data_IF_249093543614
#
_entry.id   IF_249093543614
#
_cell.length_a   1.000
_cell.length_b   1.000
_cell.length_c   1.000
_cell.angle_alpha   90.00
_cell.angle_beta   90.00
_cell.angle_gamma   90.00
#
_symmetry.space_group_name_H-M   'P 1'
#
loop_
_entity.id
_entity.type
_entity.pdbx_description
1 polymer ?
#
# COMPACT_ATOMS: atom_id res chain seq x y z
N UNK A 1 58.74 37.74 7.73
CA UNK A 1 58.32 36.48 8.41
C UNK A 1 57.08 35.94 7.44
N UNK A 2 57.30 35.41 6.57
CA UNK A 2 55.94 35.21 5.99
C UNK A 2 55.34 33.30 6.44
N UNK A 3 54.10 34.06 6.81
CA UNK A 3 53.36 32.20 7.16
C UNK A 3 52.27 32.16 5.83
N UNK A 4 53.17 31.14 5.35
CA UNK A 4 52.37 30.65 3.99
C UNK A 4 51.52 29.10 4.73
N UNK A 5 50.03 29.36 5.01
CA UNK A 5 49.51 28.18 4.79
C UNK A 5 49.19 27.67 3.39
N UNK A 6 49.64 26.24 3.59
CA UNK A 6 49.83 25.40 2.61
C UNK A 6 48.14 24.42 2.99
N UNK A 7 46.95 24.71 3.09
CA UNK A 7 45.87 23.84 2.94
C UNK A 7 45.45 22.77 1.88
N UNK A 8 46.44 21.71 1.52
CA UNK A 8 46.44 20.66 1.16
C UNK A 8 45.31 19.54 1.90
N UNK A 9 43.73 20.30 1.21
CA UNK A 9 43.16 19.45 1.45
C UNK A 9 42.71 18.36 0.65
N UNK A 10 43.33 17.41 0.44
CA UNK A 10 42.23 16.04 -0.29
C UNK A 10 41.20 16.21 -0.78
N UNK A 11 40.58 15.82 -1.79
CA UNK A 11 38.95 16.01 -2.38
C UNK A 11 38.14 15.11 -0.80
N UNK A 12 37.46 15.36 -0.44
CA UNK A 12 36.84 14.23 0.18
C UNK A 12 36.12 12.90 0.06
N UNK A 13 36.35 12.31 0.04
CA UNK A 13 36.05 10.86 -0.49
C UNK A 13 34.67 10.77 -0.78
N UNK A 14 34.10 10.53 -2.25
CA UNK A 14 33.07 10.60 -2.36
C UNK A 14 32.30 9.57 -1.85
N UNK A 15 30.82 10.42 -1.11
CA UNK A 15 29.94 9.72 -0.03
C UNK A 15 30.17 8.30 -0.75
N UNK A 16 29.85 7.57 -0.02
CA UNK A 16 29.47 5.79 -0.04
C UNK A 16 27.79 5.57 -0.12
N UNK A 17 27.28 5.47 -0.97
CA UNK A 17 26.22 5.01 -1.40
C UNK A 17 25.55 4.36 -0.15
N UNK A 18 24.41 4.90 -0.26
CA UNK A 18 23.43 4.45 0.84
C UNK A 18 23.21 3.12 0.64
N UNK A 19 23.32 1.74 0.98
CA UNK A 19 22.90 0.39 0.63
C UNK A 19 21.56 0.42 0.47
N UNK A 20 20.73 0.06 -1.10
CA UNK A 20 19.53 -0.55 -1.37
C UNK A 20 19.14 -1.10 -0.47
N UNK A 21 17.58 -0.61 0.37
CA UNK A 21 17.18 -1.77 1.04
C UNK A 21 16.68 -3.24 0.62
N UNK A 22 17.17 -4.26 1.67
CA UNK A 22 17.01 -5.21 0.91
C UNK A 22 15.47 -5.95 0.47
N UNK A 23 14.94 -6.15 -0.52
CA UNK A 23 13.67 -6.82 -1.03
C UNK A 23 13.18 -7.77 -0.28
N UNK A 24 12.09 -7.84 -0.22
CA UNK A 24 11.08 -9.27 0.59
C UNK A 24 10.95 -10.16 -0.34
N UNK A 25 11.25 -11.19 0.37
CA UNK A 25 11.12 -12.21 -0.38
C UNK A 25 9.75 -13.20 -0.59
N UNK A 26 8.98 -12.27 -0.13
CA UNK A 26 7.09 -12.55 -0.26
C UNK A 26 6.39 -11.34 -0.64
N UNK A 27 5.38 -11.65 -1.18
CA UNK A 27 4.61 -10.48 -1.41
C UNK A 27 3.27 -10.65 -0.08
N UNK A 28 3.02 -9.42 0.19
CA UNK A 28 1.41 -8.95 0.67
C UNK A 28 0.59 -9.84 0.52
N UNK A 29 -0.11 -10.49 1.32
CA UNK A 29 -1.46 -11.05 0.40
C UNK A 29 -2.94 -10.62 1.05
N UNK A 30 -4.05 -10.98 0.70
CA UNK A 30 -5.28 -10.28 0.68
C UNK A 30 -5.43 -11.93 2.11
N UNK A 31 -6.29 -11.89 3.28
CA UNK A 31 -6.66 -12.63 3.78
C UNK A 31 -8.07 -12.48 4.66
N UNK A 32 -8.04 -13.05 5.52
CA UNK A 32 -9.40 -13.00 6.18
C UNK A 32 -8.61 -12.99 8.15
N UNK A 33 -9.71 -12.90 9.19
CA UNK A 33 -9.41 -13.25 10.18
C UNK A 33 -10.73 -13.88 10.94
N UNK A 34 -10.82 -14.83 11.91
CA UNK A 34 -11.25 -15.52 12.64
C UNK A 34 -12.47 -14.79 13.31
N UNK A 35 -13.57 -14.99 13.23
CA UNK A 35 -14.67 -14.24 14.51
C UNK A 35 -15.23 -15.32 14.59
N UNK A 36 -15.59 -15.30 16.43
CA UNK A 36 -16.92 -16.33 16.75
C UNK A 36 -17.86 -14.91 17.79
N UNK A 37 -18.71 -15.22 16.64
CA UNK A 37 -20.35 -14.54 17.26
C UNK A 37 -20.22 -14.71 18.56
N UNK A 38 -21.04 -13.59 18.95
CA UNK A 38 -21.44 -13.65 20.47
C UNK A 38 -22.97 -13.34 20.41
N UNK A 39 -23.57 -13.36 21.61
CA UNK A 39 -25.05 -13.22 21.84
C UNK A 39 -24.88 -11.47 21.39
N UNK A 40 -25.98 -10.86 21.23
CA UNK A 40 -26.34 -9.78 20.22
C UNK A 40 -25.62 -8.91 18.92
N UNK A 41 -24.46 -10.21 18.49
CA UNK A 41 -24.06 -9.44 17.18
C UNK A 41 -25.37 -10.15 16.16
N UNK A 42 -24.97 -8.63 14.80
CA UNK A 42 -25.51 -8.47 13.93
C UNK A 42 -24.28 -8.48 13.20
N UNK A 43 -24.40 -9.34 12.08
CA UNK A 43 -23.22 -8.73 10.45
C UNK A 43 -22.81 -7.20 10.59
N UNK A 44 -24.08 -6.27 10.70
CA UNK A 44 -23.31 -5.10 10.78
C UNK A 44 -22.73 -4.55 11.80
N UNK A 45 -22.81 -4.98 13.12
CA UNK A 45 -22.15 -4.65 14.26
C UNK A 45 -20.58 -5.43 14.47
N UNK A 46 -20.50 -6.46 13.74
CA UNK A 46 -19.31 -7.23 13.53
C UNK A 46 -18.39 -6.40 12.66
N UNK A 47 -18.94 -6.02 11.29
CA UNK A 47 -18.17 -5.70 10.19
C UNK A 47 -18.14 -3.98 10.78
N UNK A 48 -18.98 -3.18 11.42
CA UNK A 48 -18.57 -2.08 12.05
C UNK A 48 -17.26 -2.03 12.91
N UNK A 49 -17.75 -2.67 13.91
CA UNK A 49 -16.64 -2.94 15.09
C UNK A 49 -15.44 -4.04 15.56
N UNK A 50 -15.51 -4.63 14.28
CA UNK A 50 -14.06 -5.52 14.20
C UNK A 50 -13.36 -5.31 13.14
N UNK A 51 -14.44 -4.91 12.29
CA UNK A 51 -13.62 -4.34 10.78
C UNK A 51 -13.54 -2.75 10.57
N UNK A 52 -13.81 -2.09 11.30
CA UNK A 52 -13.85 -0.60 11.56
C UNK A 52 -14.70 -0.40 10.60
N UNK A 53 -15.70 -0.74 9.23
CA UNK A 53 -16.39 -0.03 8.71
C UNK A 53 -18.09 0.37 8.84
N UNK A 54 -18.12 1.93 9.40
CA UNK A 54 -19.12 2.35 9.94
C UNK A 54 -20.13 2.82 9.10
N UNK A 55 -20.38 2.25 7.80
CA UNK A 55 -21.44 2.06 6.89
C UNK A 55 -21.35 0.60 6.35
N UNK A 56 -21.48 -0.67 7.24
CA UNK A 56 -21.53 -1.14 6.59
C UNK A 56 -22.82 -2.26 6.25
N UNK A 57 -23.73 -1.57 6.90
CA UNK A 57 -25.70 -1.40 6.85
C UNK A 57 -25.59 -0.55 5.66
N UNK A 58 -24.76 0.09 4.77
CA UNK A 58 -25.42 1.05 3.38
C UNK A 58 -24.41 0.05 1.85
N UNK A 59 -23.34 -0.54 2.75
CA UNK A 59 -23.15 -1.08 1.60
C UNK A 59 -23.99 -2.89 1.73
N UNK A 60 -23.93 -3.09 2.59
CA UNK A 60 -24.72 -4.81 2.96
C UNK A 60 -25.86 -4.51 3.20
N UNK A 61 -27.13 -4.24 2.42
CA UNK A 61 -28.25 -4.22 2.41
C UNK A 61 -29.04 -4.99 1.58
N UNK A 62 -30.81 -5.62 1.79
CA UNK A 62 -31.42 -5.82 1.39
C UNK A 62 -31.97 -5.36 0.33
N UNK A 63 -31.99 -3.94 0.05
CA UNK A 63 -31.96 -3.29 -1.52
C UNK A 63 -30.45 -3.44 -2.16
N UNK A 64 -29.37 -4.19 -1.71
CA UNK A 64 -28.48 -4.53 -2.99
C UNK A 64 -28.05 -6.00 -2.50
N UNK A 65 -29.03 -6.47 -3.00
CA UNK A 65 -28.95 -8.08 -2.75
C UNK A 65 -27.68 -8.86 -3.04
N UNK A 66 -26.50 -8.11 -4.23
CA UNK A 66 -25.53 -9.04 -4.76
C UNK A 66 -24.34 -8.58 -3.85
N UNK A 67 -24.33 -7.55 -3.27
CA UNK A 67 -23.57 -6.67 -2.28
C UNK A 67 -23.68 -8.21 -1.24
N UNK A 68 -24.85 -7.99 -0.69
CA UNK A 68 -24.86 -9.09 0.41
C UNK A 68 -24.83 -10.72 0.51
N UNK A 69 -24.89 -11.16 -0.69
CA UNK A 69 -24.44 -12.35 -1.47
C UNK A 69 -23.32 -12.94 -1.26
N UNK A 70 -22.57 -11.46 -1.80
CA UNK A 70 -21.12 -11.37 -2.08
C UNK A 70 -19.95 -11.55 -0.59
N UNK A 71 -20.79 -11.12 0.38
CA UNK A 71 -20.47 -11.01 1.80
C UNK A 71 -20.43 -12.25 2.48
N UNK A 72 -21.84 -12.97 1.94
CA UNK A 72 -22.17 -14.23 2.53
C UNK A 72 -21.47 -15.42 2.26
N UNK A 73 -21.01 -15.14 0.81
CA UNK A 73 -19.89 -16.07 0.54
C UNK A 73 -18.25 -15.89 0.97
N UNK A 74 -17.78 -14.63 1.41
CA UNK A 74 -16.69 -14.10 1.67
C UNK A 74 -16.76 -14.70 3.42
N UNK A 75 -18.00 -14.73 3.95
CA UNK A 75 -17.98 -15.11 5.49
C UNK A 75 -18.09 -16.32 5.63
N UNK A 76 -18.39 -17.40 4.40
CA UNK A 76 -18.66 -18.73 4.57
C UNK A 76 -19.69 -18.99 5.43
N UNK A 77 -20.96 -18.06 5.66
CA UNK A 77 -22.25 -18.03 6.28
C UNK A 77 -23.26 -16.66 6.10
N UNK A 78 -24.36 -16.88 6.20
CA UNK A 78 -25.86 -16.13 5.66
C UNK A 78 -25.65 -15.27 7.26
N UNK A 79 -25.29 -13.91 6.42
CA UNK A 79 -25.33 -12.71 7.52
C UNK A 79 -27.00 -12.88 8.38
N UNK A 80 -27.99 -13.35 7.64
CA UNK A 80 -29.31 -13.28 8.22
C UNK A 80 -29.68 -14.59 9.26
N UNK A 81 -28.72 -15.68 9.52
CA UNK A 81 -28.96 -16.59 9.69
C UNK A 81 -27.52 -17.01 10.76
N UNK A 82 -26.50 -15.97 11.01
CA UNK A 82 -25.70 -15.99 12.56
C UNK A 82 -26.38 -15.92 13.81
N UNK A 83 -25.75 -16.78 14.66
CA UNK A 83 -25.94 -17.40 15.42
C UNK A 83 -24.69 -17.34 16.46
N UNK A 84 -25.38 -17.24 17.86
CA UNK A 84 -23.96 -17.15 18.34
C UNK A 84 -23.03 -18.66 18.95
N UNK A 85 -21.54 -18.29 19.06
CA UNK A 85 -20.51 -19.45 19.00
C UNK A 85 -20.21 -20.25 17.70
N UNK A 86 -20.85 -19.81 16.18
CA UNK A 86 -19.97 -20.16 14.94
C UNK A 86 -19.53 -18.87 14.85
N UNK A 87 -18.42 -19.48 13.99
CA UNK A 87 -17.06 -18.80 13.38
C UNK A 87 -17.08 -18.47 12.01
N UNK A 88 -16.95 -16.99 11.58
CA UNK A 88 -16.77 -16.76 10.23
C UNK A 88 -15.67 -15.85 9.60
N UNK A 89 -14.83 -16.05 8.67
CA UNK A 89 -14.05 -15.25 7.97
C UNK A 89 -14.48 -13.97 8.03
N UNK A 90 -14.21 -12.88 8.48
CA UNK A 90 -13.94 -11.64 8.51
C UNK A 90 -12.36 -10.74 7.32
N UNK A 91 -13.28 -10.10 6.33
CA UNK A 91 -12.17 -9.71 5.51
C UNK A 91 -11.87 -8.11 5.71
N UNK A 92 -10.97 -7.86 5.67
CA UNK A 92 -10.62 -6.37 5.89
C UNK A 92 -10.90 -5.44 4.40
N UNK A 93 -11.72 -4.89 4.63
CA UNK A 93 -12.14 -3.44 3.80
C UNK A 93 -10.88 -3.08 2.97
N UNK A 94 -10.77 -2.74 1.78
CA UNK A 94 -10.18 -2.72 1.08
C UNK A 94 -8.54 -1.79 1.39
N UNK A 95 -7.52 -2.93 2.24
CA UNK A 95 -6.17 -2.60 3.06
C UNK A 95 -5.23 -2.04 2.27
N UNK A 96 -4.80 -0.46 2.19
CA UNK A 96 -3.94 -0.43 1.61
C UNK A 96 -2.96 -1.47 1.60
N UNK A 97 -1.94 -1.39 0.81
CA UNK A 97 -0.46 -2.16 0.72
C UNK A 97 0.78 -1.05 0.09
N UNK A 98 1.45 -1.85 1.57
CA UNK A 98 2.96 -0.68 1.63
C UNK A 98 3.53 -1.77 -0.01
N UNK A 99 4.46 -0.73 -0.52
CA UNK A 99 5.09 -1.07 -1.60
C UNK A 99 6.72 -0.36 -1.27
N UNK A 100 7.53 -1.25 -1.37
CA UNK A 100 9.18 -0.69 -1.93
C UNK A 100 9.73 -1.26 -2.33
N UNK A 101 10.44 -0.97 -3.80
CA UNK A 101 10.80 -1.73 -4.27
C UNK A 101 11.41 -1.09 -5.81
N UNK A 102 12.32 -0.95 -6.16
CA UNK A 102 13.25 -0.63 -7.63
C UNK A 102 12.71 -0.09 -8.97
N UNK A 103 12.75 1.31 -9.45
CA UNK A 103 11.92 1.68 -10.71
C UNK A 103 13.02 1.01 -11.76
N UNK A 104 12.08 0.36 -12.17
CA UNK A 104 12.98 0.00 -13.82
C UNK A 104 12.41 0.36 -14.81
N UNK A 105 11.28 1.08 -15.04
CA UNK A 105 10.91 1.91 -16.21
C UNK A 105 9.88 3.22 -15.95
N UNK A 106 9.89 3.98 -16.57
CA UNK A 106 8.73 5.44 -16.41
C UNK A 106 7.94 5.44 -17.56
N UNK A 107 6.77 5.86 -17.44
CA UNK A 107 5.88 6.01 -18.57
C UNK A 107 5.30 7.34 -18.53
N UNK A 108 5.52 8.24 -18.58
CA UNK A 108 4.49 9.22 -18.55
C UNK A 108 3.07 9.28 -18.75
N UNK A 109 1.84 9.71 -18.45
CA UNK A 109 0.75 9.99 -19.00
C UNK A 109 0.36 10.43 -19.68
N UNK A 110 1.76 11.80 -20.19
CA UNK A 110 1.35 12.21 -21.42
C UNK A 110 2.54 12.04 -21.93
N UNK A 111 2.15 11.83 -23.35
CA UNK A 111 3.88 12.24 -24.15
C UNK A 111 4.44 12.81 -23.96
N UNK A 112 5.91 13.18 -23.59
CA UNK A 112 6.40 14.32 -23.72
C UNK A 112 6.24 14.80 -25.24
N UNK A 113 5.93 15.87 -25.92
CA UNK A 113 6.20 16.46 -26.75
C UNK A 113 7.64 16.81 -27.59
N UNK A 114 8.54 15.90 -28.07
CA UNK A 114 9.76 16.02 -28.49
C UNK A 114 9.80 16.98 -29.66
N UNK A 115 9.94 18.30 -29.28
CA UNK A 115 10.09 19.17 -30.33
C UNK A 115 11.56 18.57 -30.53
N UNK A 116 11.59 18.74 -32.22
CA UNK A 116 12.49 18.40 -33.08
C UNK A 116 14.03 19.42 -32.84
N UNK A 117 14.86 18.40 -31.82
CA UNK A 117 15.76 19.66 -31.93
C UNK A 117 16.68 19.82 -32.53
N UNK A 118 16.72 21.11 -33.24
CA UNK A 118 17.48 21.45 -34.18
C UNK A 118 19.41 20.33 -34.12
N UNK A 119 20.04 20.06 -35.20
CA UNK A 119 21.40 19.16 -35.02
C UNK A 119 22.73 20.07 -35.09
N UNK A 120 22.36 20.54 -33.36
CA UNK A 120 23.34 20.94 -32.70
C UNK A 120 23.93 20.12 -31.32
N UNK A 121 25.02 19.40 -31.83
CA UNK A 121 25.21 18.63 -30.88
C UNK A 121 25.71 19.14 -28.97
N UNK A 122 25.19 18.96 -28.12
CA UNK A 122 24.81 19.65 -27.07
C UNK A 122 25.86 18.73 -26.25
N UNK A 123 26.18 18.56 -25.24
CA UNK A 123 26.99 17.68 -24.51
C UNK A 123 25.83 16.87 -23.56
N UNK A 124 26.24 15.18 -23.81
CA UNK A 124 25.25 14.54 -22.79
C UNK A 124 24.36 15.00 -21.80
N UNK A 125 22.69 15.33 -22.42
CA UNK A 125 21.83 16.39 -21.77
C UNK A 125 21.55 14.44 -20.48
N UNK A 126 22.03 14.77 -19.44
CA UNK A 126 21.12 14.55 -18.38
C UNK A 126 19.97 13.79 -18.70
N UNK A 127 19.44 12.40 -18.53
CA UNK A 127 18.60 12.09 -18.83
C UNK A 127 17.61 12.30 -18.41
N UNK A 128 16.70 13.31 -19.17
CA UNK A 128 15.42 14.02 -19.24
C UNK A 128 14.42 13.24 -18.16
N UNK A 129 14.63 13.83 -16.59
CA UNK A 129 13.80 13.38 -15.35
C UNK A 129 11.85 13.77 -16.48
N UNK A 130 11.73 12.46 -16.41
CA UNK A 130 10.24 12.58 -16.75
C UNK A 130 9.30 13.50 -15.77
N UNK A 131 8.76 13.88 -15.99
CA UNK A 131 7.45 14.76 -15.24
C UNK A 131 6.48 14.35 -14.76
N UNK A 132 6.55 13.86 -13.69
CA UNK A 132 5.15 12.36 -12.56
C UNK A 132 4.24 13.72 -12.22
N UNK A 133 4.27 15.04 -12.44
CA UNK A 133 3.05 15.73 -11.74
C UNK A 133 1.76 15.61 -12.47
N UNK A 134 1.62 15.70 -13.58
CA UNK A 134 0.22 14.88 -14.13
C UNK A 134 -0.33 13.10 -13.95
N UNK A 135 0.96 12.38 -13.66
CA UNK A 135 0.66 11.14 -13.66
C UNK A 135 2.15 10.61 -14.35
N UNK A 136 2.61 9.29 -13.61
CA UNK A 136 2.90 8.42 -14.28
C UNK A 136 2.63 6.73 -13.99
N UNK A 137 2.92 6.11 -15.04
CA UNK A 137 2.94 4.92 -14.32
C UNK A 137 4.52 4.18 -14.26
N UNK A 138 4.72 3.92 -13.59
CA UNK A 138 5.83 3.33 -12.50
C UNK A 138 6.25 1.87 -12.75
N UNK A 139 6.85 0.84 -13.67
CA UNK A 139 7.21 -0.44 -13.16
C UNK A 139 8.47 -0.40 -11.93
N UNK A 140 8.14 -0.92 -11.16
CA UNK A 140 8.50 -1.07 -10.02
C UNK A 140 9.15 -2.90 -9.09
N UNK A 141 10.35 -3.27 -9.32
CA UNK A 141 10.73 -4.30 -8.74
C UNK A 141 10.32 -4.50 -7.53
N UNK A 142 9.62 -5.50 -6.97
CA UNK A 142 9.60 -5.31 -5.49
C UNK A 142 10.37 -6.84 -4.81
N UNK A 143 10.89 -7.73 -5.86
CA UNK A 143 11.95 -8.70 -5.74
C UNK A 143 12.41 -9.02 -7.01
N UNK A 144 13.10 -10.58 -7.08
CA UNK A 144 13.98 -10.28 -8.36
C UNK A 144 13.06 -11.22 -9.03
N UNK A 145 12.86 -10.47 -10.25
CA UNK A 145 11.51 -10.93 -11.44
C UNK A 145 10.41 -10.76 -11.02
N UNK A 146 9.72 -9.99 -9.86
CA UNK A 146 8.74 -9.61 -9.39
C UNK A 146 8.57 -8.25 -9.55
N UNK A 147 7.50 -7.63 -10.50
CA UNK A 147 7.67 -6.61 -11.07
C UNK A 147 6.18 -5.85 -10.32
N UNK A 148 5.69 -5.14 -10.19
CA UNK A 148 4.21 -3.92 -10.48
C UNK A 148 4.23 -2.74 -11.43
N UNK A 149 3.05 -2.45 -11.13
CA UNK A 149 3.06 -1.31 -11.50
C UNK A 149 2.54 0.08 -10.61
N UNK A 150 2.98 0.84 -10.24
CA UNK A 150 2.44 2.06 -9.96
C UNK A 150 2.19 3.08 -10.34
N UNK A 151 0.92 3.56 -10.19
CA UNK A 151 0.13 4.81 -10.97
C UNK A 151 0.01 5.82 -10.16
N UNK A 152 1.37 6.76 -9.80
CA UNK A 152 1.68 7.87 -9.49
C UNK A 152 1.72 9.51 -9.55
N UNK A 153 1.25 10.31 -8.73
CA UNK A 153 1.88 11.50 -9.27
C UNK A 153 2.32 12.44 -8.31
N UNK A 154 3.37 13.03 -8.79
CA UNK A 154 4.47 13.81 -7.79
C UNK A 154 5.26 14.34 -8.19
N UNK A 155 5.78 15.94 -7.46
CA UNK A 155 6.75 16.36 -7.95
C UNK A 155 7.96 15.87 -7.98
N UNK A 156 8.49 15.02 -7.20
CA UNK A 156 10.07 14.47 -7.00
C UNK A 156 10.36 14.32 -8.17
N UNK A 157 11.62 13.96 -8.59
CA UNK A 157 12.13 13.57 -9.69
C UNK A 157 12.26 12.50 -9.27
N UNK A 158 11.71 11.44 -10.37
CA UNK A 158 12.27 10.01 -10.76
C UNK A 158 12.93 9.65 -11.62
N UNK A 159 13.97 8.35 -11.11
CA UNK A 159 14.92 8.17 -12.21
C UNK A 159 14.52 6.82 -12.54
N UNK A 160 15.31 6.15 -13.35
CA UNK A 160 15.30 4.52 -13.71
C UNK A 160 16.46 4.63 -12.50
N UNK A 161 15.95 3.19 -11.32
CA UNK A 161 17.24 2.83 -10.51
C UNK A 161 16.90 3.45 -9.23
N UNK A 162 15.70 4.60 -9.25
CA UNK A 162 15.53 5.63 -7.64
C UNK A 162 15.06 4.15 -7.27
N UNK A 163 14.66 4.50 -5.75
CA UNK A 163 14.18 3.50 -4.46
C UNK A 163 12.85 4.13 -4.80
N UNK A 164 11.62 4.12 -4.46
CA UNK A 164 10.24 4.23 -3.79
C UNK A 164 9.57 3.30 -3.28
N UNK A 165 9.19 4.11 -2.27
CA UNK A 165 7.87 3.38 -1.18
C UNK A 165 7.18 4.24 -1.35
N UNK A 166 5.75 3.48 -1.09
CA UNK A 166 4.52 3.86 -1.70
C UNK A 166 3.11 2.93 -1.10
N UNK A 167 2.11 3.35 -0.19
CA UNK A 167 0.93 3.33 0.11
C UNK A 167 0.40 2.46 -1.65
N UNK A 168 -0.74 1.85 -1.41
CA UNK A 168 -0.96 1.74 -2.86
C UNK A 168 -2.46 0.67 -2.97
N UNK A 169 -3.71 1.27 -3.09
CA UNK A 169 -4.86 0.06 -3.40
C UNK A 169 -5.04 -0.53 -4.12
N UNK A 170 -5.46 -1.82 -3.40
CA UNK A 170 -5.37 -3.20 -4.32
C UNK A 170 -6.68 -3.11 -5.28
N UNK A 171 -6.50 -3.97 -6.23
CA UNK A 171 -7.14 -3.75 -7.35
C UNK A 171 -8.57 -4.53 -6.45
N UNK A 172 -9.91 -4.03 -6.85
CA UNK A 172 -11.21 -3.96 -6.97
C UNK A 172 -11.81 -5.20 -7.51
N UNK A 173 -12.52 -6.32 -6.65
CA UNK A 173 -13.42 -7.51 -6.55
C UNK A 173 -14.42 -7.05 -7.87
N UNK A 174 -15.11 -7.38 -8.70
CA UNK A 174 -15.90 -6.04 -9.48
C UNK A 174 -16.87 -7.28 -8.79
N UNK A 175 -18.39 -6.27 -8.76
CA UNK A 175 -19.52 -6.70 -8.25
C UNK A 175 -20.34 -6.25 -9.27
N UNK A 176 -21.21 -7.26 -10.04
CA UNK A 176 -22.34 -6.74 -11.03
C UNK A 176 -23.33 -5.32 -10.31
N UNK A 177 -23.41 -4.32 -11.05
CA UNK A 177 -24.10 -3.29 -10.59
C UNK A 177 -23.65 -2.23 -9.23
N UNK A 178 -22.36 -2.72 -8.62
CA UNK A 178 -21.71 -2.29 -7.44
C UNK A 178 -20.42 -2.32 -7.77
N UNK A 179 -19.46 -0.86 -8.65
CA UNK A 179 -18.57 -0.41 -8.73
C UNK A 179 -17.18 -0.20 -7.74
N UNK A 180 -18.08 -0.38 -6.56
CA UNK A 180 -17.10 -0.09 -5.54
C UNK A 180 -17.54 -0.86 -4.24
N UNK A 181 -17.47 -1.90 -4.57
CA UNK A 181 -17.49 -3.44 -3.35
C UNK A 181 -16.10 -2.67 -2.64
N UNK A 182 -15.97 -3.30 -1.24
CA UNK A 182 -15.20 -2.89 -0.19
C UNK A 182 -13.93 -4.12 -0.27
N UNK A 183 -14.04 -5.25 -0.79
CA UNK A 183 -13.27 -6.39 -0.47
C UNK A 183 -12.64 -7.41 -1.82
N UNK A 184 -11.60 -7.27 -1.88
CA UNK A 184 -10.40 -7.73 -2.60
C UNK A 184 -10.90 -9.28 -3.02
N UNK A 185 -10.29 -9.36 -4.11
CA UNK A 185 -10.61 -10.91 -4.44
C UNK A 185 -9.28 -11.44 -3.98
N UNK A 186 -9.44 -12.40 -2.74
CA UNK A 186 -8.27 -12.65 -2.36
C UNK A 186 -7.39 -13.62 -3.48
N UNK A 187 -7.88 -14.27 -3.97
CA UNK A 187 -6.87 -15.19 -5.55
C UNK A 187 -6.51 -13.87 -6.16
N UNK A 188 -6.09 -12.68 -6.74
CA UNK A 188 -6.11 -12.02 -7.37
C UNK A 188 -4.22 -12.00 -7.02
N UNK A 189 -3.57 -12.23 -8.07
CA UNK A 189 -2.25 -11.83 -8.18
C UNK A 189 -1.61 -10.67 -8.30
N UNK A 190 -1.05 -10.12 -7.53
CA UNK A 190 -0.35 -9.15 -7.24
C UNK A 190 0.51 -8.37 -8.58
N UNK A 191 1.37 -9.63 -8.54
CA UNK A 191 2.35 -9.16 -10.00
C UNK A 191 1.60 -8.84 -10.96
N UNK A 192 2.67 -8.01 -11.74
CA UNK A 192 2.36 -7.24 -12.96
C UNK A 192 0.72 -6.51 -12.88
N UNK A 193 -0.02 -6.10 -11.86
CA UNK A 193 -0.96 -5.20 -12.17
C UNK A 193 -0.54 -3.82 -11.48
N UNK A 194 -1.84 -2.91 -11.66
CA UNK A 194 -1.24 -1.47 -11.51
C UNK A 194 -1.97 -1.04 -10.42
N UNK A 195 -1.52 -0.49 -9.70
CA UNK A 195 -2.19 0.15 -8.46
C UNK A 195 -1.78 1.58 -8.39
N UNK A 196 -2.99 1.88 -7.92
CA UNK A 196 -2.91 3.68 -7.66
C UNK A 196 -1.82 3.99 -6.08
N UNK A 197 -0.92 4.73 -6.25
CA UNK A 197 -0.32 5.11 -5.26
C UNK A 197 -0.79 6.17 -4.62
N UNK A 198 -0.58 6.08 -3.18
CA UNK A 198 -0.68 7.36 -2.38
C UNK A 198 0.65 7.43 -1.16
N UNK A 199 0.83 8.54 -0.30
CA UNK A 199 2.17 8.43 0.06
C UNK A 199 3.02 8.16 -0.17
N UNK A 200 3.28 8.63 -1.17
CA UNK A 200 4.91 8.24 -1.75
C UNK A 200 6.25 9.24 -1.51
N UNK A 201 7.07 7.99 -1.43
CA UNK A 201 8.78 8.21 -1.21
C UNK A 201 9.49 7.97 -2.08
N UNK A 202 10.59 8.70 -2.34
CA UNK A 202 11.09 8.41 -3.84
C UNK A 202 12.63 8.68 -3.03
N UNK A 203 13.38 7.84 -3.17
CA UNK A 203 15.05 7.84 -2.89
C UNK A 203 15.36 8.34 -1.43
N UNK A 204 14.68 8.60 -0.01
CA UNK A 204 14.37 8.67 1.14
C UNK A 204 13.71 10.16 1.39
N UNK A 205 13.00 10.79 0.18
CA UNK A 205 12.47 11.88 0.46
C UNK A 205 11.02 12.01 0.20
N UNK A 206 10.42 12.05 1.25
CA UNK A 206 8.66 11.75 1.07
C UNK A 206 7.81 12.79 0.22
N UNK A 207 7.31 12.86 -0.41
CA UNK A 207 6.36 13.55 -1.50
C UNK A 207 5.17 14.22 -0.77
N UNK A 208 5.38 15.35 0.41
CA UNK A 208 4.29 15.77 0.74
C UNK A 208 3.12 16.22 -0.39
N UNK A 209 3.46 16.00 -1.52
CA UNK A 209 2.43 16.87 -2.28
C UNK A 209 1.56 15.69 -3.49
N UNK A 210 2.48 14.37 -2.44
CA UNK A 210 1.50 13.43 -3.52
C UNK A 210 0.05 12.86 -3.12
N UNK A 211 -0.31 11.79 -3.56
CA UNK A 211 -2.11 12.04 -3.55
C UNK A 211 -2.10 11.26 -2.23
N UNK A 212 -3.07 11.73 -1.11
CA UNK A 212 -3.13 11.38 0.13
C UNK A 212 -3.97 10.11 0.64
N UNK A 213 -3.82 9.25 0.69
CA UNK A 213 -4.51 7.63 0.99
C UNK A 213 -6.07 7.80 1.20
N UNK A 214 -6.77 8.85 1.84
CA UNK A 214 -8.15 8.60 1.93
C UNK A 214 -8.67 9.51 0.31
N UNK A 215 -8.07 9.96 -0.29
CA UNK A 215 -8.38 10.36 -1.87
C UNK A 215 -8.60 9.27 -2.70
N UNK A 216 -7.49 7.80 -2.18
CA UNK A 216 -7.80 6.60 -2.70
C UNK A 216 -9.12 5.31 -2.73
N UNK A 217 -9.61 6.00 -1.59
CA UNK A 217 -11.21 5.49 -0.55
C UNK A 217 -12.03 5.23 -1.83
N UNK A 218 -12.78 4.14 -2.04
CA UNK A 218 -14.04 4.62 -2.45
C UNK A 218 -14.80 5.65 -1.98
N UNK A 219 -15.25 6.62 -2.25
CA UNK A 219 -16.12 7.73 -2.13
C UNK A 219 -17.38 7.12 -1.41
N UNK A 220 -17.40 6.26 -0.74
CA UNK A 220 -18.43 4.88 -0.60
C UNK A 220 -18.06 4.62 1.04
N UNK A 221 -16.80 4.22 1.05
CA UNK A 221 -16.83 3.83 2.75
C UNK A 221 -16.29 4.97 3.62
N UNK A 222 -17.25 5.02 4.89
CA UNK A 222 -16.86 5.90 6.18
C UNK A 222 -16.18 4.89 6.71
N UNK A 223 -14.91 5.31 7.03
CA UNK A 223 -13.84 4.20 8.06
C UNK A 223 -14.02 5.20 8.98
N UNK A 224 -14.11 4.04 9.83
CA UNK A 224 -13.80 4.69 11.50
C UNK A 224 -12.74 5.15 11.60
N UNK A 225 -12.12 5.97 10.87
CA UNK A 225 -11.00 7.19 11.53
C UNK A 225 -9.92 6.50 11.28
N UNK A 226 -9.35 5.33 10.28
CA UNK A 226 -8.45 4.78 9.94
C UNK A 226 -8.29 3.88 8.74
N UNK A 227 -7.74 3.36 8.45
CA UNK A 227 -7.40 2.43 7.25
C UNK A 227 -6.52 0.84 7.68
N UNK A 228 -7.21 -0.15 6.96
CA UNK A 228 -6.00 -1.34 7.38
C UNK A 228 -5.00 -0.84 6.39
N UNK A 229 -3.51 -1.61 6.18
CA UNK A 229 -2.51 -1.68 5.67
C UNK A 229 -1.97 -2.96 5.55
N UNK A 230 -1.75 -3.84 4.50
CA UNK A 230 -1.11 -5.21 4.39
C UNK A 230 0.54 -4.46 3.83
N UNK A 231 1.39 -5.15 4.28
CA UNK A 231 2.62 -5.26 3.88
C UNK A 231 3.26 -6.41 4.71
N UNK A 232 4.43 -6.25 4.30
CA UNK A 232 5.66 -7.29 4.81
C UNK A 232 7.29 -6.62 5.59
N UNK A 233 7.64 -6.69 6.52
CA UNK A 233 8.25 -6.82 7.02
C UNK A 233 9.80 -6.99 6.98
N UNK A 234 11.02 -5.99 6.96
CA UNK A 234 11.85 -6.24 6.04
C UNK A 234 12.69 -4.40 5.89
N UNK A 235 13.78 -4.04 6.06
CA UNK A 235 14.55 -3.33 5.42
C UNK A 235 13.83 -2.26 4.27
N UNK A 236 13.38 -2.92 3.16
CA UNK A 236 12.17 -2.40 2.20
C UNK A 236 10.91 -2.11 2.38
N UNK A 237 10.45 -2.88 3.05
CA UNK A 237 9.13 -3.39 3.80
C UNK A 237 8.18 -1.80 4.37
N UNK A 238 7.53 -2.56 5.55
CA UNK A 238 7.28 -1.71 6.60
C UNK A 238 7.73 -1.14 7.73
N UNK A 239 9.32 -1.73 8.21
CA UNK A 239 9.84 -1.46 9.19
C UNK A 239 10.47 0.09 8.57
N UNK A 240 10.62 0.85 6.96
CA UNK A 240 10.96 1.32 6.73
C UNK A 240 10.04 2.93 7.79
N UNK A 241 8.96 2.86 7.92
CA UNK A 241 8.72 3.83 8.25
C UNK A 241 8.60 3.80 10.20
N UNK A 242 9.30 2.94 10.62
CA UNK A 242 9.20 2.64 12.33
C UNK A 242 8.16 2.24 12.62
N UNK A 243 7.05 1.48 11.83
CA UNK A 243 5.99 0.69 12.61
C UNK A 243 6.73 -0.30 13.34
N UNK A 244 7.66 0.12 14.98
CA UNK A 244 8.36 -0.61 15.46
C UNK A 244 7.06 -1.45 16.59
N UNK A 245 6.86 -2.80 16.05
CA UNK A 245 6.29 -3.22 16.91
C UNK A 245 7.44 -3.48 18.53
N UNK A 246 6.35 -3.55 19.34
CA UNK A 246 7.32 -3.69 20.83
C UNK A 246 8.09 -5.17 20.97
N UNK A 247 7.34 -6.04 20.19
CA UNK A 247 8.32 -7.00 19.82
C UNK A 247 8.48 -7.82 18.28
N UNK A 248 9.95 -7.09 17.67
CA UNK A 248 10.30 -7.50 16.44
C UNK A 248 9.82 -8.59 15.97
N UNK A 249 9.37 -8.64 14.74
CA UNK A 249 8.80 -9.71 14.15
C UNK A 249 10.12 -10.14 12.89
N UNK A 250 9.99 -11.15 12.56
CA UNK A 250 11.17 -11.94 11.61
C UNK A 250 11.31 -11.04 10.26
N UNK A 251 12.24 -10.41 9.47
CA UNK A 251 11.87 -9.84 8.06
C UNK A 251 10.94 -11.00 7.25
N UNK A 252 10.82 -10.43 6.10
CA UNK A 252 9.42 -10.87 5.28
C UNK A 252 8.04 -11.36 5.84
N UNK A 253 8.05 -11.05 6.85
CA UNK A 253 6.72 -11.37 8.05
C UNK A 253 5.34 -10.88 7.33
N UNK A 254 4.34 -11.44 6.53
CA UNK A 254 3.30 -10.44 6.27
C UNK A 254 2.52 -10.37 7.23
N UNK A 255 1.90 -9.14 7.20
CA UNK A 255 0.90 -8.34 8.04
C UNK A 255 0.05 -7.47 8.16
N UNK A 256 -1.11 -7.69 8.45
CA UNK A 256 -2.40 -6.69 8.55
C UNK A 256 -2.37 -5.58 9.70
N UNK A 257 -2.27 -4.32 9.49
CA UNK A 257 -2.16 -3.38 10.74
C UNK A 257 -3.36 -2.31 10.32
N UNK A 258 -3.72 -1.83 11.59
CA UNK A 258 -4.74 -0.43 11.90
C UNK A 258 -3.77 0.43 11.48
N UNK A 259 -4.08 1.59 10.23
CA UNK A 259 -3.60 3.05 10.60
C UNK A 259 -4.56 3.78 11.04
N UNK A 260 -4.53 4.65 12.12
CA UNK A 260 -5.43 5.72 12.16
C UNK A 260 -5.35 6.98 11.95
N UNK A 261 -6.63 7.74 11.13
CA UNK A 261 -5.95 8.84 10.91
C UNK A 261 -5.79 9.90 11.86
N UNK A 262 -4.77 10.76 11.97
CA UNK A 262 -4.45 11.48 12.35
C UNK A 262 -4.19 13.40 11.91
N UNK A 263 -5.07 14.33 11.79
CA UNK A 263 -5.22 14.84 11.16
C UNK A 263 -4.62 15.28 9.64
N UNK A 264 -5.34 13.88 9.02
CA UNK A 264 -5.82 13.89 7.29
C UNK A 264 -4.52 12.69 7.01
N UNK A 265 -3.31 12.33 7.73
CA UNK A 265 -2.70 11.24 7.46
C UNK A 265 -2.60 10.16 8.19
N UNK A 266 -2.30 8.73 7.59
CA UNK A 266 -2.79 7.42 8.84
C UNK A 266 -1.49 7.21 9.46
N UNK A 267 -1.71 6.74 10.27
CA UNK A 267 -0.49 6.45 11.48
C UNK A 267 -0.46 4.83 12.44
N UNK A 268 0.40 4.04 12.66
CA UNK A 268 0.26 3.50 13.65
C UNK A 268 -0.36 3.97 14.73
N UNK A 269 -1.06 3.30 15.90
CA UNK A 269 -0.98 4.03 16.95
C UNK A 269 -0.29 2.38 18.09
N UNK A 270 0.14 2.87 19.29
CA UNK A 270 0.03 1.44 19.88
C UNK A 270 -1.31 1.35 20.44
N UNK A 271 -1.47 0.12 20.44
CA UNK A 271 -2.60 -0.45 20.61
C UNK A 271 -3.62 -0.87 19.85
N UNK A 272 -3.40 -0.30 18.65
CA UNK A 272 -3.91 -1.16 17.29
C UNK A 272 -3.48 -2.12 16.73
N UNK A 273 -4.96 -2.95 16.03
CA UNK A 273 -4.56 -4.43 16.44
C UNK A 273 -3.80 -4.53 15.13
N UNK A 274 -2.71 -5.74 15.35
CA UNK A 274 -2.23 -6.01 14.17
C UNK A 274 -1.91 -7.66 14.20
N UNK A 275 -1.40 -8.44 12.87
CA UNK A 275 -1.84 -10.06 12.49
C UNK A 275 -0.84 -10.60 11.57
N UNK A 276 -0.56 -11.16 11.94
CA UNK A 276 0.64 -12.29 10.95
C UNK A 276 -0.82 -13.23 10.22
N UNK A 277 -0.03 -13.01 8.76
CA UNK A 277 -0.60 -14.12 7.82
C UNK A 277 -0.05 -15.38 8.53
N UNK A 278 -0.56 -16.13 8.58
CA UNK A 278 -0.66 -17.73 7.82
C UNK A 278 -0.47 -18.32 6.42
N UNK A 279 0.56 -18.50 6.15
CA UNK A 279 0.49 -19.36 4.82
C UNK A 279 -0.18 -20.27 4.36
N UNK A 280 -0.88 -21.27 5.07
CA UNK A 280 -0.86 -22.45 5.15
C UNK A 280 -2.62 -22.55 5.13
N UNK A 281 -3.27 -21.53 5.73
CA UNK A 281 -4.69 -21.26 6.30
C UNK A 281 -5.39 -20.28 5.70
N UNK A 282 -4.03 -19.36 4.64
CA UNK A 282 -4.70 -17.73 3.92
C UNK A 282 -5.51 -17.05 5.20
N UNK A 283 -5.07 -17.50 6.66
CA UNK A 283 -5.65 -16.38 7.59
C UNK A 283 -4.78 -15.51 8.41
N UNK A 284 -5.28 -14.52 8.98
CA UNK A 284 -4.55 -13.57 9.75
C UNK A 284 -5.00 -13.62 11.33
N UNK A 285 -3.56 -14.07 12.00
CA UNK A 285 -3.85 -14.64 13.41
C UNK A 285 -3.45 -13.22 14.19
N UNK A 286 -4.06 -12.36 15.17
CA UNK A 286 -3.42 -11.25 16.04
C UNK A 286 -2.58 -11.49 16.48
N UNK A 287 -1.59 -10.54 16.97
CA UNK A 287 -0.67 -10.60 18.10
C UNK A 287 -0.66 -10.54 18.95
#
# INVERSE_FOLDING_TARGET
>A
MSHFFDVLSAPAPPATPTPLPVFPTAFAQAGSILYTIREGDSCDSILTFQMYMGNAGEIFSDVKPQTVQALNTAMGQNCHAIQPGMVVSLSPHYPLTAFGGIVHRIEAATPQQVLPTPLIPVPDQEPSTVNCSRGCLLTVELAPQVNIHLVVKTTLSIRIGSWVWAQAMMPRKAIQGFDNYPYVDPQTPLAEQSFKACDLQVDNVHDDNSLSCDQLAPNTIDIDGGSWLLGVTGSGGLDHWGYHYPKPLPPNTQVLLWLSTVHGNLEFKPGNPVYVYNQATHLYKRL
#
